data_IF_318789929070
#
_entry.id   IF_318789929070
#
_cell.length_a   1.000
_cell.length_b   1.000
_cell.length_c   1.000
_cell.angle_alpha   90.00
_cell.angle_beta   90.00
_cell.angle_gamma   90.00
#
_symmetry.space_group_name_H-M   'P 1'
#
loop_
_entity.id
_entity.type
_entity.pdbx_description
1 polymer ?
#
# COMPACT_ATOMS: atom_id res chain seq x y z
N UNK A 1 -9.39 2.14 25.56
CA UNK A 1 -10.70 1.46 24.97
C UNK A 1 -11.77 1.37 25.53
N UNK A 2 -11.86 1.53 26.74
CA UNK A 2 -12.45 1.33 28.15
C UNK A 2 -13.54 2.01 27.86
N UNK A 3 -13.93 3.02 27.41
CA UNK A 3 -14.60 4.38 27.18
C UNK A 3 -15.38 4.40 25.74
N UNK A 4 -15.56 3.53 25.10
CA UNK A 4 -16.37 3.35 24.10
C UNK A 4 -17.58 2.42 23.91
N UNK A 5 -18.61 2.68 23.59
CA UNK A 5 -19.17 1.88 23.63
C UNK A 5 -19.34 0.41 22.89
N UNK A 6 -19.59 -0.77 23.70
CA UNK A 6 -18.85 -2.35 23.05
C UNK A 6 -19.18 -2.53 21.40
N UNK A 7 -20.27 -2.20 20.69
CA UNK A 7 -20.33 -1.94 19.76
C UNK A 7 -20.41 -1.13 18.82
N UNK A 8 -19.53 0.36 19.23
CA UNK A 8 -18.55 0.96 18.27
C UNK A 8 -17.49 0.63 18.67
N UNK A 9 -16.82 0.00 19.35
CA UNK A 9 -15.13 -0.54 18.76
C UNK A 9 -15.21 -0.71 17.83
N UNK A 10 -13.78 -0.71 17.14
CA UNK A 10 -13.29 -0.87 15.84
C UNK A 10 -13.90 -2.40 14.92
N UNK A 11 -13.45 -3.55 16.33
CA UNK A 11 -13.62 -4.64 15.73
C UNK A 11 -14.87 -5.46 15.62
N UNK A 12 -15.82 -5.32 17.03
CA UNK A 12 -17.36 -5.11 17.25
C UNK A 12 -17.79 -4.60 15.75
N UNK A 13 -17.70 -3.22 15.55
CA UNK A 13 -18.19 -2.32 14.31
C UNK A 13 -17.71 -2.79 13.08
N UNK A 14 -16.99 -3.64 12.74
CA UNK A 14 -16.63 -4.07 11.49
C UNK A 14 -17.69 -5.69 11.33
N UNK A 15 -17.74 -6.39 12.65
CA UNK A 15 -18.40 -7.60 12.31
C UNK A 15 -20.21 -7.06 12.05
N UNK A 16 -20.87 -5.63 13.05
CA UNK A 16 -21.85 -5.79 12.57
C UNK A 16 -22.22 -4.52 11.50
N UNK A 17 -21.18 -3.65 11.03
CA UNK A 17 -21.54 -2.64 10.32
C UNK A 17 -20.47 -2.73 9.09
N UNK A 18 -19.67 -3.94 8.70
CA UNK A 18 -18.77 -4.03 8.00
C UNK A 18 -17.59 -3.32 7.83
N UNK A 19 -16.64 -3.66 7.44
CA UNK A 19 -15.08 -2.55 7.46
C UNK A 19 -15.30 -1.76 6.24
N UNK A 20 -15.87 -1.03 6.10
CA UNK A 20 -15.95 0.49 5.11
C UNK A 20 -16.67 1.10 6.06
N UNK A 21 -17.22 1.18 7.07
CA UNK A 21 -17.89 1.97 8.41
C UNK A 21 -16.91 2.54 9.39
N UNK A 22 -15.85 2.19 9.09
CA UNK A 22 -14.41 2.38 9.68
C UNK A 22 -13.57 3.36 9.34
N UNK A 23 -13.28 4.67 9.95
CA UNK A 23 -12.04 5.38 9.44
C UNK A 23 -11.10 4.83 8.87
N UNK A 24 -10.00 5.49 8.79
CA UNK A 24 -8.85 5.28 8.28
C UNK A 24 -8.03 4.68 10.04
N UNK A 25 -8.07 5.50 10.89
CA UNK A 25 -7.63 5.43 12.32
C UNK A 25 -8.06 4.32 12.75
N UNK A 26 -9.51 4.08 12.89
CA UNK A 26 -10.45 2.80 13.25
C UNK A 26 -9.57 1.68 12.77
N UNK A 27 -9.76 1.62 11.37
CA UNK A 27 -8.83 0.17 10.31
C UNK A 27 -7.76 0.16 10.80
N UNK A 28 -6.58 1.12 11.67
CA UNK A 28 -5.08 1.15 12.32
C UNK A 28 -5.37 0.44 13.57
N UNK A 29 -6.76 0.71 14.46
CA UNK A 29 -6.70 0.54 15.39
C UNK A 29 -7.47 -1.46 16.21
N UNK A 30 -7.95 -1.53 15.02
CA UNK A 30 -8.89 -2.65 14.77
C UNK A 30 -7.00 -3.73 14.20
N UNK A 31 -6.20 -3.43 13.08
CA UNK A 31 -5.05 -3.70 13.17
C UNK A 31 -4.15 -3.88 14.47
N UNK A 32 -3.31 -2.90 15.12
CA UNK A 32 -2.87 -3.27 16.37
C UNK A 32 -3.54 -3.59 17.62
N UNK A 33 -5.05 -3.52 18.05
CA UNK A 33 -5.29 -4.45 18.64
C UNK A 33 -5.34 -3.83 20.19
N UNK A 34 -4.54 -3.25 20.69
CA UNK A 34 -4.41 -2.69 22.04
C UNK A 34 -3.08 -1.77 21.88
N UNK A 35 -3.03 -0.65 22.91
CA UNK A 35 -1.69 0.04 23.25
C UNK A 35 -1.06 -0.57 23.95
N UNK A 36 0.04 0.07 24.06
CA UNK A 36 1.31 -0.12 24.98
C UNK A 36 0.84 0.67 26.47
N UNK A 37 1.92 0.10 27.46
CA UNK A 37 2.00 0.84 28.65
C UNK A 37 2.18 2.34 28.80
N UNK A 38 2.95 2.81 27.46
CA UNK A 38 2.82 4.46 27.37
C UNK A 38 2.22 5.06 26.57
N UNK A 39 1.51 3.99 25.75
CA UNK A 39 0.44 5.14 24.81
C UNK A 39 -0.45 4.23 24.34
N UNK A 40 -1.47 5.18 24.28
CA UNK A 40 -3.05 4.72 23.83
C UNK A 40 -2.92 4.29 22.36
N UNK A 41 -3.58 3.13 21.60
CA UNK A 41 -3.84 2.49 20.29
C UNK A 41 -4.19 3.65 19.52
N UNK A 42 -5.77 4.48 20.30
CA UNK A 42 -5.96 5.57 19.32
C UNK A 42 -4.63 6.66 19.26
N UNK A 43 -3.48 7.40 19.92
CA UNK A 43 -2.93 7.90 19.72
C UNK A 43 -1.89 7.32 18.89
N UNK A 44 -1.41 5.85 19.07
CA UNK A 44 -0.50 5.31 18.12
C UNK A 44 -1.24 5.06 16.79
N UNK A 45 -2.14 5.15 16.60
CA UNK A 45 -3.51 4.85 15.38
C UNK A 45 -2.92 6.04 14.67
N UNK A 46 -3.63 7.46 15.51
CA UNK A 46 -3.57 8.63 15.01
C UNK A 46 -2.30 9.15 14.07
N UNK A 47 -1.33 8.54 15.21
CA UNK A 47 0.06 9.30 14.48
C UNK A 47 0.61 8.92 13.67
N UNK A 48 0.27 7.19 13.00
CA UNK A 48 0.71 6.53 11.91
C UNK A 48 -0.40 6.71 10.45
N UNK A 49 -1.76 7.59 10.72
CA UNK A 49 -2.59 7.84 10.23
C UNK A 49 -1.65 8.96 9.55
N UNK A 50 -1.16 9.90 10.24
CA UNK A 50 -0.26 11.57 9.73
C UNK A 50 0.84 10.70 9.52
N UNK A 51 1.58 9.76 9.56
CA UNK A 51 2.77 9.26 9.16
C UNK A 51 2.13 9.18 7.57
N UNK A 52 1.28 8.41 7.41
CA UNK A 52 1.56 8.06 6.10
C UNK A 52 0.73 8.89 5.24
N UNK A 53 -0.35 10.01 5.46
CA UNK A 53 -0.26 10.69 5.04
C UNK A 53 0.44 12.03 4.63
N UNK A 54 1.76 11.94 5.37
CA UNK A 54 2.98 12.62 4.83
C UNK A 54 4.02 11.75 3.44
N UNK A 55 3.98 11.05 3.66
CA UNK A 55 4.79 9.80 2.95
C UNK A 55 4.27 8.96 1.90
N UNK A 56 2.80 8.61 2.62
CA UNK A 56 1.85 7.29 1.52
C UNK A 56 2.73 6.74 1.79
N UNK A 57 2.83 5.58 0.37
CA UNK A 57 3.38 4.36 0.04
C UNK A 57 4.83 3.96 0.54
N UNK A 58 5.83 5.23 1.02
CA UNK A 58 7.39 5.00 0.81
C UNK A 58 7.68 4.80 2.44
N UNK A 59 6.19 4.77 3.31
CA UNK A 59 6.72 4.30 5.09
C UNK A 59 7.63 3.27 5.11
N UNK A 60 9.00 3.65 5.86
CA UNK A 60 9.98 2.07 6.08
C UNK A 60 9.83 2.04 7.83
N UNK A 61 10.34 0.51 8.03
CA UNK A 61 9.98 0.04 9.37
C UNK A 61 10.78 1.17 10.31
N UNK A 62 11.99 2.20 10.09
CA UNK A 62 12.59 3.15 10.74
C UNK A 62 11.60 3.76 10.91
N UNK A 63 10.85 4.08 9.85
CA UNK A 63 9.56 5.63 10.36
C UNK A 63 8.77 5.15 10.88
N UNK A 64 8.18 4.11 11.47
CA UNK A 64 7.49 3.39 12.37
C UNK A 64 7.75 2.99 13.55
N UNK A 65 8.94 2.95 13.56
CA UNK A 65 9.50 2.83 15.60
C UNK A 65 9.62 4.35 15.80
N UNK A 66 9.77 5.40 14.95
CA UNK A 66 9.74 6.67 15.27
C UNK A 66 8.72 7.34 16.17
N UNK A 67 7.51 6.60 16.10
CA UNK A 67 6.53 6.98 16.77
C UNK A 67 6.45 5.98 18.17
N UNK A 68 5.93 7.09 19.17
CA UNK A 68 6.19 6.67 20.45
C UNK A 68 5.08 5.23 20.76
N UNK A 69 5.59 4.19 21.38
CA UNK A 69 4.51 3.08 21.51
C UNK A 69 4.51 2.10 20.48
N UNK A 70 5.45 2.09 19.21
CA UNK A 70 5.72 1.57 18.36
C UNK A 70 6.86 0.66 18.60
N UNK A 71 6.90 -0.39 18.86
CA UNK A 71 8.14 -1.59 19.18
C UNK A 71 7.99 -2.49 17.48
N UNK A 72 9.43 -2.91 17.43
CA UNK A 72 9.16 -3.86 16.14
C UNK A 72 8.20 -4.63 15.95
N UNK A 73 6.99 -5.50 16.85
CA UNK A 73 6.34 -6.25 16.49
C UNK A 73 4.98 -5.26 15.93
N UNK A 74 4.84 -4.36 16.24
CA UNK A 74 3.91 -3.85 15.55
C UNK A 74 4.27 -2.76 14.50
N UNK A 75 5.06 -2.54 14.55
CA UNK A 75 6.17 -1.84 13.31
C UNK A 75 6.04 -3.27 12.10
N UNK A 76 6.32 -3.88 12.32
CA UNK A 76 6.53 -5.42 11.76
C UNK A 76 4.93 -5.72 11.34
N UNK A 77 4.35 -5.94 12.23
CA UNK A 77 2.67 -5.81 12.08
C UNK A 77 1.60 -5.03 10.61
N UNK A 78 2.07 -3.45 10.72
CA UNK A 78 1.47 -2.82 9.94
C UNK A 78 2.47 -2.85 8.34
N UNK A 79 3.57 -2.96 7.92
CA UNK A 79 4.21 -3.60 7.30
C UNK A 79 3.71 -4.88 6.59
N UNK A 80 3.56 -5.43 7.04
CA UNK A 80 2.88 -6.90 6.75
C UNK A 80 1.78 -6.42 6.19
N UNK A 81 0.56 -5.77 6.62
CA UNK A 81 -0.38 -5.41 6.24
C UNK A 81 -0.64 -4.49 4.67
N UNK A 82 0.87 -3.75 4.84
CA UNK A 82 0.83 -2.56 3.35
C UNK A 82 1.11 -4.06 2.38
N UNK A 83 2.47 -5.11 2.40
CA UNK A 83 2.25 -5.60 1.38
C UNK A 83 1.27 -6.71 1.00
N UNK A 84 0.56 -7.60 2.23
CA UNK A 84 -0.62 -7.95 1.92
C UNK A 84 -1.08 -7.10 1.08
N UNK A 85 -1.87 -6.10 0.86
CA UNK A 85 -2.72 -4.97 0.25
C UNK A 85 -1.71 -4.97 -1.07
N UNK A 86 -0.36 -4.89 -1.18
CA UNK A 86 0.73 -4.74 -2.37
C UNK A 86 0.01 -6.15 -3.02
N UNK A 87 0.16 -7.41 -2.74
CA UNK A 87 0.26 -8.89 -3.34
C UNK A 87 -1.06 -8.76 -3.58
N UNK A 88 -2.47 -8.63 -2.84
CA UNK A 88 -3.45 -9.49 -3.33
C UNK A 88 -4.61 -8.22 -3.66
N UNK A 89 -4.52 -6.75 -3.12
CA UNK A 89 -5.35 -6.03 -3.88
C UNK A 89 -4.27 -5.19 -4.74
N UNK A 90 -3.65 -5.52 -5.39
CA UNK A 90 -2.92 -5.13 -6.49
C UNK A 90 -3.50 -6.31 -7.76
N UNK A 91 -4.31 -5.75 -9.10
CA UNK A 91 -5.15 -6.46 -10.06
C UNK A 91 -3.81 -7.13 -10.99
N UNK A 92 -3.76 -9.00 -10.77
CA UNK A 92 -2.80 -9.44 -11.42
C UNK A 92 -2.72 -9.15 -12.77
N UNK A 93 -1.73 -8.78 -13.71
CA UNK A 93 -1.46 -8.31 -14.71
C UNK A 93 -1.89 -9.03 -15.75
N UNK A 94 -2.82 -10.01 -15.47
CA UNK A 94 -3.76 -10.77 -16.65
C UNK A 94 -5.24 -10.22 -16.39
N UNK A 95 -5.80 -8.84 -15.36
CA UNK A 95 -6.91 -8.71 -15.26
C UNK A 95 -7.20 -7.13 -15.22
N UNK A 96 -6.05 -6.53 -15.80
CA UNK A 96 -5.62 -5.26 -16.18
C UNK A 96 -6.55 -5.16 -17.72
N UNK A 97 -7.89 -4.69 -18.20
CA UNK A 97 -7.59 -3.89 -19.23
C UNK A 97 -7.47 -2.35 -19.50
N UNK A 98 -6.42 -2.67 -20.67
CA UNK A 98 -6.71 -0.92 -21.15
C UNK A 98 -7.06 -0.38 -22.06
N UNK A 99 -8.20 0.00 -21.79
CA UNK A 99 -8.93 1.03 -22.51
C UNK A 99 -8.59 2.10 -23.15
N UNK A 100 -7.64 3.24 -21.93
CA UNK A 100 -7.51 3.89 -21.99
C UNK A 100 -5.72 4.26 -21.58
N UNK A 101 -4.95 5.39 -21.96
CA UNK A 101 -3.46 5.25 -21.58
C UNK A 101 -3.76 5.64 -19.92
N UNK A 102 -4.75 5.99 -19.07
CA UNK A 102 -4.66 5.54 -17.55
C UNK A 102 -4.60 4.97 -16.70
N UNK A 103 -5.45 4.01 -17.48
CA UNK A 103 -5.38 2.47 -17.05
C UNK A 103 -4.33 1.78 -16.84
N UNK A 104 -3.22 2.07 -17.79
CA UNK A 104 -1.82 1.22 -17.29
C UNK A 104 -1.26 1.54 -15.74
N UNK A 105 -2.15 3.04 -15.29
CA UNK A 105 -1.69 3.06 -14.14
C UNK A 105 -2.09 2.00 -12.53
N UNK A 106 -2.90 1.00 -12.94
CA UNK A 106 -3.21 -0.19 -12.59
C UNK A 106 -2.51 -0.92 -12.13
N UNK A 107 -1.54 -1.30 -13.24
CA UNK A 107 -0.33 -2.02 -13.55
C UNK A 107 0.86 -1.92 -12.16
N UNK A 108 1.11 -2.96 -11.20
CA UNK A 108 1.95 -2.99 -10.23
C UNK A 108 3.15 -2.66 -10.48
N UNK A 109 3.59 -2.92 -12.02
CA UNK A 109 5.21 -2.42 -12.32
C UNK A 109 5.18 -1.11 -12.60
N UNK A 110 3.99 -0.75 -12.63
CA UNK A 110 3.95 1.08 -12.74
C UNK A 110 3.55 1.24 -11.21
N UNK A 111 2.94 1.14 -9.89
CA UNK A 111 3.07 1.33 -9.21
C UNK A 111 4.02 1.22 -8.36
N UNK A 112 4.96 0.26 -8.53
CA UNK A 112 6.06 0.18 -7.82
C UNK A 112 7.57 1.12 -8.33
N UNK A 113 6.88 1.48 -9.43
CA UNK A 113 7.78 2.99 -9.93
C UNK A 113 7.99 4.46 -9.28
N UNK A 114 7.13 4.68 -8.71
CA UNK A 114 6.32 5.83 -7.94
C UNK A 114 7.47 6.07 -7.44
N UNK A 115 8.79 5.60 -6.88
CA UNK A 115 9.88 6.10 -5.84
C UNK A 115 11.02 5.89 -6.68
N UNK A 116 10.96 5.55 -7.89
CA UNK A 116 12.50 5.01 -8.35
C UNK A 116 13.03 6.60 -9.35
N UNK A 117 13.88 6.68 -8.76
CA UNK A 117 15.15 7.85 -9.55
C UNK A 117 15.80 7.17 -10.34
N UNK A 118 15.54 6.20 -11.38
CA UNK A 118 16.26 5.77 -12.69
C UNK A 118 15.34 6.01 -13.53
N UNK A 119 15.41 5.89 -14.88
CA UNK A 119 13.98 6.11 -15.59
C UNK A 119 14.22 4.70 -16.21
N UNK A 120 13.14 3.96 -16.41
CA UNK A 120 12.58 2.63 -16.87
C UNK A 120 12.12 2.79 -18.19
N UNK A 121 12.37 1.96 -18.91
CA UNK A 121 11.59 1.95 -20.44
C UNK A 121 10.56 0.66 -20.39
N UNK A 122 9.21 0.44 -20.09
CA UNK A 122 8.29 -0.92 -20.08
C UNK A 122 7.66 -0.71 -21.25
N UNK A 123 8.12 -2.24 -21.45
CA UNK A 123 6.91 -2.98 -22.60
C UNK A 123 5.27 -3.47 -21.77
N UNK A 124 4.73 -3.23 -22.12
CA UNK A 124 2.84 -4.02 -21.91
C UNK A 124 2.29 -4.69 -23.20
N UNK A 125 1.97 -5.90 -22.42
CA UNK A 125 1.74 -6.60 -24.19
C UNK A 125 0.43 -6.61 -23.59
N UNK A 126 -0.38 -6.71 -24.56
CA UNK A 126 -1.94 -6.73 -24.72
C UNK A 126 -2.60 -7.79 -25.20
N UNK A 127 -3.51 -8.40 -25.12
CA UNK A 127 -4.48 -9.63 -26.08
C UNK A 127 -4.84 -8.44 -27.07
N UNK A 128 -5.72 -9.38 -27.97
CA UNK A 128 -6.87 -8.39 -28.67
C UNK A 128 -8.32 -8.21 -28.08
N UNK A 129 -8.27 -8.23 -27.12
CA UNK A 129 -9.87 -7.55 -26.17
C UNK A 129 -9.08 -6.09 -25.12
N UNK A 130 -7.81 -5.87 -25.43
CA UNK A 130 -6.98 -4.95 -24.62
C UNK A 130 -6.40 -5.62 -23.30
N UNK A 131 -7.07 -6.38 -23.19
CA UNK A 131 -5.91 -7.25 -21.25
C UNK A 131 -4.78 -7.54 -21.42
N UNK A 132 -4.03 -7.02 -20.27
CA UNK A 132 -2.85 -6.94 -20.26
C UNK A 132 -2.03 -8.70 -20.29
N UNK A 133 -1.32 -9.24 -20.52
CA UNK A 133 -0.67 -10.53 -20.80
C UNK A 133 0.51 -10.54 -20.16
N UNK A 134 1.43 -9.31 -20.37
CA UNK A 134 2.44 -9.12 -19.64
C UNK A 134 2.95 -8.22 -19.12
N UNK A 135 4.00 -7.26 -18.69
CA UNK A 135 4.67 -6.17 -18.25
C UNK A 135 5.85 -6.21 -18.14
N UNK A 136 6.58 -5.85 -18.68
CA UNK A 136 8.15 -6.06 -18.16
C UNK A 136 9.11 -4.84 -18.23
N UNK A 137 10.15 -4.49 -17.37
CA UNK A 137 11.06 -3.73 -18.08
C UNK A 137 12.68 -3.85 -19.02
N UNK A 138 12.01 -3.03 -20.28
CA UNK A 138 13.44 -3.75 -21.24
C UNK A 138 14.21 -3.03 -20.98
N UNK A 139 14.88 -1.66 -20.49
CA UNK A 139 15.55 -0.77 -19.87
C UNK A 139 15.70 -0.21 -18.50
N UNK A 140 16.43 -0.44 -18.16
CA UNK A 140 16.36 0.78 -17.10
C UNK A 140 17.85 2.09 -17.61
N UNK A 141 17.41 3.04 -17.48
CA UNK A 141 18.09 4.43 -17.96
C UNK A 141 19.56 4.65 -17.51
N UNK A 142 19.98 4.59 -18.82
CA UNK A 142 21.69 5.37 -18.42
C UNK A 142 22.27 6.76 -17.56
N UNK A 143 23.04 7.02 -17.57
CA UNK A 143 23.24 8.38 -17.44
C UNK A 143 22.50 9.26 -18.23
N UNK A 144 21.89 9.30 -19.45
CA UNK A 144 21.04 10.26 -20.01
C UNK A 144 20.12 9.65 -21.01
N UNK A 145 20.42 8.64 -21.27
CA UNK A 145 19.62 7.59 -22.39
C UNK A 145 18.76 6.63 -22.08
N UNK A 146 17.94 6.04 -22.51
CA UNK A 146 17.97 4.46 -22.77
C UNK A 146 18.08 3.84 -24.13
N UNK A 147 19.20 2.54 -24.34
CA UNK A 147 18.87 2.10 -25.55
C UNK A 147 18.09 0.77 -25.18
N UNK A 148 16.58 1.19 -26.43
CA UNK A 148 15.64 0.24 -26.55
C UNK A 148 16.11 -0.04 -28.08
N UNK A 149 16.26 -1.52 -28.06
CA UNK A 149 16.22 -2.43 -29.36
C UNK A 149 14.81 -2.78 -29.89
N UNK A 150 14.45 -2.60 -30.92
CA UNK A 150 13.49 -3.54 -31.59
C UNK A 150 13.26 -5.03 -31.64
N UNK A 151 14.29 -5.47 -30.85
CA UNK A 151 14.54 -7.19 -31.10
C UNK A 151 13.68 -7.40 -29.57
N UNK A 152 14.06 -6.68 -28.37
CA UNK A 152 13.40 -6.97 -27.09
C UNK A 152 12.32 -6.46 -26.91
#
# INVERSE_FOLDING_TARGET
MKDVPRLDRPREKIATKGVTSLSDQELIESILGRGTKSSDVRVIARDICTLLKDRQSTVKYKDLLSIPGIGPSKAAQILACFEMGRRYCTPHSGSVKVTKPQDVLLLTIIADMRDTRQEHFICITLNGAGEVIDSRTITVGLLNHSLVHPRE
#
